data_IF_433094586538
#
_entry.id   IF_433094586538
#
_cell.length_a   1.000
_cell.length_b   1.000
_cell.length_c   1.000
_cell.angle_alpha   90.00
_cell.angle_beta   90.00
_cell.angle_gamma   90.00
#
_symmetry.space_group_name_H-M   'P 1'
#
loop_
_entity.id
_entity.type
_entity.pdbx_description
1 polymer ?
#
# COMPACT_ATOMS: atom_id res chain seq x y z
N UNK A 1 72.54 92.84 70.82
CA UNK A 1 71.74 93.09 69.75
C UNK A 1 71.36 92.66 68.61
N UNK A 2 70.32 92.32 68.14
CA UNK A 2 69.65 91.76 66.97
C UNK A 2 70.41 90.35 66.58
N UNK A 3 70.69 89.29 66.10
CA UNK A 3 70.61 88.35 65.53
C UNK A 3 70.54 88.76 64.19
N UNK A 4 71.44 89.13 63.41
CA UNK A 4 70.99 89.16 61.99
C UNK A 4 71.49 87.64 61.80
N UNK A 5 70.30 87.81 60.04
CA UNK A 5 70.96 86.35 59.72
C UNK A 5 72.34 86.46 58.63
N UNK A 6 73.03 86.04 58.67
CA UNK A 6 74.46 85.93 58.34
C UNK A 6 74.21 86.05 56.71
N UNK A 7 75.16 86.33 55.24
CA UNK A 7 74.95 85.98 54.31
C UNK A 7 75.29 84.38 54.65
N UNK A 8 76.04 84.27 55.34
CA UNK A 8 76.48 82.23 55.30
C UNK A 8 74.62 81.46 55.49
N UNK A 9 74.18 82.16 56.91
CA UNK A 9 73.00 82.04 56.34
C UNK A 9 71.85 82.09 55.45
N UNK A 10 71.82 83.08 54.50
CA UNK A 10 71.09 82.94 53.37
C UNK A 10 71.46 81.94 52.41
N UNK A 11 72.93 82.11 52.05
CA UNK A 11 73.36 81.11 51.09
C UNK A 11 72.97 79.42 51.53
N UNK A 12 72.62 79.01 52.65
CA UNK A 12 72.71 78.00 53.07
C UNK A 12 70.72 77.69 53.10
N UNK A 13 70.28 78.82 53.65
CA UNK A 13 68.59 78.64 52.78
C UNK A 13 68.29 78.97 51.38
N UNK A 14 69.00 79.30 51.31
CA UNK A 14 69.19 79.50 49.65
C UNK A 14 69.16 78.10 48.70
N UNK A 15 70.41 77.37 49.38
CA UNK A 15 70.94 76.58 49.01
C UNK A 15 70.38 74.99 48.98
N UNK A 16 69.20 75.21 50.14
CA UNK A 16 68.40 74.53 50.69
C UNK A 16 66.79 74.10 50.71
N UNK A 17 66.50 75.64 49.96
CA UNK A 17 65.69 75.35 49.08
C UNK A 17 65.50 75.58 47.29
N UNK A 18 66.55 75.29 47.21
CA UNK A 18 67.49 74.82 45.40
C UNK A 18 67.30 73.41 45.80
N UNK A 19 67.72 72.63 46.56
CA UNK A 19 67.72 71.24 46.81
C UNK A 19 66.11 70.44 47.55
N UNK A 20 65.18 71.90 48.14
CA UNK A 20 63.87 71.07 48.22
C UNK A 20 63.00 71.09 46.99
N UNK A 21 63.05 72.08 45.54
CA UNK A 21 62.91 72.49 44.44
C UNK A 21 63.41 71.01 43.43
N UNK A 22 64.95 70.49 43.94
CA UNK A 22 65.11 69.74 42.92
C UNK A 22 64.29 68.54 43.57
N UNK A 23 64.38 68.58 44.61
CA UNK A 23 63.33 67.16 45.47
C UNK A 23 61.95 66.78 45.21
N UNK A 24 61.26 68.40 45.27
CA UNK A 24 60.07 68.07 44.27
C UNK A 24 59.71 68.07 42.85
N UNK A 25 60.87 68.40 42.45
CA UNK A 25 60.91 67.97 40.76
C UNK A 25 61.32 66.69 40.13
N UNK A 26 61.25 65.90 41.52
CA UNK A 26 62.00 64.45 40.86
C UNK A 26 63.51 64.40 40.29
N UNK A 27 64.14 65.64 40.46
CA UNK A 27 65.70 65.41 40.33
C UNK A 27 66.65 64.92 40.97
N UNK A 28 65.86 64.88 42.38
CA UNK A 28 66.71 64.21 43.44
C UNK A 28 65.98 63.13 44.50
N UNK A 29 66.33 61.76 44.35
CA UNK A 29 65.44 60.97 45.47
C UNK A 29 65.51 61.38 46.83
N UNK A 30 66.54 61.78 46.73
CA UNK A 30 67.17 62.02 48.97
C UNK A 30 67.33 63.71 48.88
N UNK A 31 66.63 63.55 50.20
CA UNK A 31 66.76 64.62 50.88
C UNK A 31 68.06 65.15 51.76
N UNK A 32 68.70 65.94 51.79
CA UNK A 32 70.28 66.63 52.90
C UNK A 32 69.53 66.79 53.59
N UNK A 33 68.95 66.37 55.17
CA UNK A 33 68.95 67.13 56.01
C UNK A 33 69.72 68.59 56.58
N UNK A 34 69.83 69.43 56.79
CA UNK A 34 69.96 70.34 57.76
C UNK A 34 69.78 70.21 59.22
N UNK A 35 70.60 69.42 59.70
CA UNK A 35 70.11 69.69 61.79
C UNK A 35 70.71 70.43 62.09
N UNK A 36 71.81 71.93 62.17
CA UNK A 36 72.33 73.01 62.65
C UNK A 36 73.15 73.60 62.13
N UNK A 37 72.99 74.82 62.04
CA UNK A 37 73.86 75.88 61.57
C UNK A 37 74.51 76.91 62.11
N UNK A 38 74.55 76.30 63.75
CA UNK A 38 74.90 77.06 65.12
C UNK A 38 73.79 78.46 65.46
N UNK A 39 72.84 79.14 64.54
CA UNK A 39 71.90 80.03 64.90
C UNK A 39 70.29 79.30 65.41
N UNK A 40 70.52 79.50 66.63
CA UNK A 40 69.19 79.17 67.10
C UNK A 40 67.79 79.33 66.26
N UNK A 41 67.73 80.58 65.82
CA UNK A 41 66.36 80.77 64.76
C UNK A 41 66.14 79.57 63.32
N UNK A 42 67.28 80.11 63.20
CA UNK A 42 67.66 79.38 62.03
C UNK A 42 67.39 77.81 62.12
N UNK A 43 67.80 77.11 63.22
CA UNK A 43 67.81 75.67 63.70
C UNK A 43 66.19 75.36 63.29
N UNK A 44 65.32 76.39 63.85
CA UNK A 44 64.44 76.28 64.49
C UNK A 44 63.07 76.34 63.31
N UNK A 45 64.09 76.80 62.60
CA UNK A 45 62.91 76.41 61.30
C UNK A 45 63.75 75.52 60.36
N UNK A 46 64.62 75.39 60.20
CA UNK A 46 65.20 74.04 59.34
C UNK A 46 64.44 72.54 59.55
N UNK A 47 64.05 72.84 61.37
CA UNK A 47 63.25 71.52 62.41
C UNK A 47 62.12 71.76 61.40
N UNK A 48 61.38 72.39 61.56
CA UNK A 48 59.99 72.79 61.19
C UNK A 48 59.86 72.19 59.51
N UNK A 49 61.04 72.79 58.66
CA UNK A 49 60.69 72.19 57.41
C UNK A 49 61.38 71.30 57.19
N UNK A 50 62.09 70.11 58.15
CA UNK A 50 62.54 68.82 57.94
C UNK A 50 61.11 68.15 57.97
N UNK A 51 60.38 68.27 59.01
CA UNK A 51 59.12 67.82 59.59
C UNK A 51 58.35 67.95 58.53
N UNK A 52 57.86 68.97 57.55
CA UNK A 52 57.45 69.38 56.78
C UNK A 52 57.78 68.48 55.31
N UNK A 53 58.90 68.35 54.68
CA UNK A 53 59.65 67.84 54.35
C UNK A 53 59.63 66.41 54.02
N UNK A 54 59.61 65.38 55.41
CA UNK A 54 59.68 64.39 55.89
C UNK A 54 58.49 63.82 55.67
N UNK A 55 57.18 64.77 56.05
CA UNK A 55 55.88 64.43 56.09
C UNK A 55 55.51 64.61 54.56
N UNK A 56 55.52 65.51 53.66
CA UNK A 56 55.53 65.28 52.09
C UNK A 56 56.64 63.99 51.00
N UNK A 57 57.76 63.74 51.29
CA UNK A 57 58.31 62.72 51.16
C UNK A 57 57.46 61.06 51.41
N UNK A 58 56.91 61.22 52.80
CA UNK A 58 56.65 59.97 53.22
C UNK A 58 55.06 59.66 52.48
N UNK A 59 54.31 61.13 52.22
CA UNK A 59 52.69 61.43 51.31
C UNK A 59 52.81 61.20 49.83
N UNK A 60 53.97 61.32 49.19
CA UNK A 60 54.73 61.19 47.49
C UNK A 60 55.04 59.99 47.59
N UNK A 61 55.27 59.33 48.35
CA UNK A 61 55.45 57.59 48.14
C UNK A 61 54.71 57.15 48.44
N UNK A 62 53.86 57.27 49.46
CA UNK A 62 52.55 56.54 49.67
C UNK A 62 51.77 56.85 48.27
N UNK A 63 51.60 57.90 47.85
CA UNK A 63 51.06 58.48 46.56
C UNK A 63 51.06 57.53 45.15
N UNK A 64 52.62 57.44 44.91
CA UNK A 64 53.88 56.74 44.04
C UNK A 64 53.18 55.45 43.87
N UNK A 65 53.13 54.97 45.39
CA UNK A 65 52.90 53.29 45.83
C UNK A 65 51.58 53.08 45.22
N UNK A 66 50.39 54.21 45.70
CA UNK A 66 49.01 53.77 44.97
C UNK A 66 48.70 53.79 43.24
N UNK A 67 49.62 54.71 42.83
CA UNK A 67 49.60 55.04 41.05
C UNK A 67 50.17 53.95 40.73
N UNK A 68 51.26 53.71 40.97
CA UNK A 68 52.14 51.93 40.24
C UNK A 68 51.24 50.69 40.55
N UNK A 69 50.55 50.63 41.85
CA UNK A 69 49.37 49.60 41.88
C UNK A 69 48.60 49.74 40.67
N UNK A 70 48.11 51.10 40.55
CA UNK A 70 46.80 51.16 39.46
C UNK A 70 47.54 51.07 37.73
N UNK A 71 48.93 51.32 37.62
CA UNK A 71 49.58 50.67 36.17
C UNK A 71 49.42 48.96 36.56
N UNK A 72 49.90 48.56 37.27
CA UNK A 72 49.92 46.84 37.67
C UNK A 72 48.52 46.38 36.99
N UNK A 73 47.81 46.76 37.98
CA UNK A 73 46.46 46.60 38.05
C UNK A 73 45.71 46.79 36.56
N UNK A 74 45.82 47.96 35.45
CA UNK A 74 45.64 48.41 34.84
C UNK A 74 46.03 47.41 33.48
N UNK A 75 47.18 46.96 33.64
CA UNK A 75 48.05 45.96 32.61
C UNK A 75 47.46 44.29 32.80
N UNK A 76 47.09 44.06 33.88
CA UNK A 76 46.18 43.17 34.54
C UNK A 76 44.66 42.93 33.72
N UNK A 77 44.37 43.96 34.23
CA UNK A 77 42.38 44.23 33.40
C UNK A 77 42.74 44.39 31.86
N UNK A 78 43.45 44.80 31.37
CA UNK A 78 44.08 44.70 29.68
C UNK A 78 43.81 43.39 29.26
N UNK A 79 44.56 42.41 30.01
CA UNK A 79 44.40 41.04 29.80
C UNK A 79 43.34 40.32 30.27
N UNK A 80 41.73 41.00 30.53
CA UNK A 80 40.63 40.20 31.18
C UNK A 80 40.73 39.79 32.65
N UNK A 81 41.80 40.28 33.88
CA UNK A 81 41.68 39.46 34.46
C UNK A 81 41.34 40.63 36.33
N UNK A 82 40.12 40.75 35.37
CA UNK A 82 39.04 41.38 36.83
C UNK A 82 38.94 41.22 38.08
N UNK A 83 40.02 40.48 38.54
CA UNK A 83 39.99 39.98 40.26
C UNK A 83 41.01 40.61 40.78
N UNK A 84 41.87 41.49 40.67
CA UNK A 84 42.85 42.34 40.86
C UNK A 84 41.98 43.43 41.24
N UNK A 85 42.72 44.15 42.86
CA UNK A 85 42.63 44.88 43.19
C UNK A 85 43.70 45.59 43.82
N UNK A 86 43.58 47.30 43.64
CA UNK A 86 44.51 47.82 44.80
C UNK A 86 44.38 48.36 45.93
N UNK A 87 45.23 48.28 46.58
CA UNK A 87 45.56 47.77 48.09
C UNK A 87 46.28 48.68 49.14
N UNK A 88 46.81 48.94 48.30
CA UNK A 88 47.31 50.40 48.60
C UNK A 88 47.23 51.71 49.30
N UNK A 89 47.62 52.28 50.12
CA UNK A 89 46.73 53.55 50.60
C UNK A 89 47.52 55.28 50.42
N UNK A 90 46.75 56.47 50.23
CA UNK A 90 47.41 57.40 50.50
C UNK A 90 46.73 58.43 51.45
N UNK A 91 47.11 59.18 51.97
CA UNK A 91 46.00 60.24 52.64
C UNK A 91 45.59 61.34 51.79
N UNK A 92 46.24 61.42 50.19
CA UNK A 92 45.66 62.10 49.53
C UNK A 92 44.46 61.99 48.65
N UNK A 93 42.92 62.76 49.18
CA UNK A 93 42.17 62.41 48.88
C UNK A 93 41.18 62.27 47.19
N UNK A 94 41.78 62.22 46.78
CA UNK A 94 42.19 62.41 44.74
C UNK A 94 42.32 60.47 44.81
N UNK A 95 43.32 60.70 45.25
CA UNK A 95 44.29 58.99 45.19
C UNK A 95 43.57 57.83 45.67
N UNK A 96 42.78 58.69 46.74
CA UNK A 96 41.86 57.56 47.29
C UNK A 96 40.90 57.53 46.80
N UNK A 97 40.08 58.36 46.66
CA UNK A 97 39.08 58.55 45.47
C UNK A 97 38.89 57.69 44.55
N UNK A 98 40.00 58.12 43.84
CA UNK A 98 40.57 56.89 42.57
C UNK A 98 40.54 55.57 42.87
N UNK A 99 41.32 55.60 43.68
CA UNK A 99 41.33 53.84 43.98
C UNK A 99 40.20 53.33 44.20
N UNK A 100 39.04 53.87 44.79
CA UNK A 100 38.21 53.59 45.40
C UNK A 100 37.27 53.16 44.21
N UNK A 101 36.77 54.12 42.95
CA UNK A 101 36.20 53.88 42.26
C UNK A 101 36.97 53.21 41.15
N UNK A 102 37.91 53.02 40.64
CA UNK A 102 38.70 51.56 40.26
C UNK A 102 38.63 50.18 41.09
N UNK A 103 38.30 50.69 41.77
CA UNK A 103 38.33 48.79 42.73
C UNK A 103 36.33 48.48 42.72
N UNK A 104 35.35 49.94 42.53
CA UNK A 104 34.43 49.73 42.66
C UNK A 104 34.04 49.29 40.92
N UNK A 105 34.37 49.84 40.09
CA UNK A 105 34.60 49.52 38.76
C UNK A 105 34.84 48.18 38.48
N UNK A 106 35.76 47.59 39.01
CA UNK A 106 36.55 45.92 38.71
C UNK A 106 35.81 45.24 39.20
N UNK A 107 35.22 45.41 40.83
CA UNK A 107 34.29 44.46 41.27
C UNK A 107 32.91 44.32 40.57
N UNK A 108 32.48 45.33 39.86
CA UNK A 108 31.15 45.33 38.87
C UNK A 108 31.46 44.39 37.62
N UNK A 109 32.43 44.53 37.41
CA UNK A 109 32.95 43.55 35.83
C UNK A 109 33.56 42.18 36.31
N UNK A 110 34.03 42.04 37.64
CA UNK A 110 34.30 40.69 37.86
C UNK A 110 33.00 39.85 38.57
N UNK A 111 32.20 40.81 39.11
CA UNK A 111 30.41 39.88 39.77
C UNK A 111 30.15 39.74 38.39
N UNK A 112 30.22 40.54 36.95
CA UNK A 112 29.15 40.46 35.84
C UNK A 112 29.82 39.32 35.07
N UNK A 113 31.26 39.12 34.59
CA UNK A 113 31.91 37.98 34.17
C UNK A 113 31.74 37.22 34.82
N UNK A 114 31.60 36.84 36.07
CA UNK A 114 31.29 35.44 37.41
C UNK A 114 30.10 35.14 36.71
N UNK A 115 29.01 35.78 36.61
CA UNK A 115 27.69 35.35 36.46
C UNK A 115 27.23 34.39 35.06
N UNK A 116 27.86 35.62 34.13
CA UNK A 116 28.03 35.13 32.49
C UNK A 116 28.71 33.29 32.36
N UNK A 117 30.34 33.48 33.17
CA UNK A 117 30.76 32.59 33.06
C UNK A 117 30.43 31.12 33.65
N UNK A 118 29.68 31.44 34.68
CA UNK A 118 28.84 29.96 35.58
C UNK A 118 28.00 29.74 34.30
N UNK A 119 26.86 30.38 34.48
CA UNK A 119 25.50 30.14 33.24
C UNK A 119 26.24 30.07 31.66
N UNK A 120 27.10 30.12 30.88
CA UNK A 120 27.27 29.56 30.17
C UNK A 120 28.49 28.08 30.36
N UNK A 121 28.87 28.30 31.05
CA UNK A 121 29.67 26.45 31.66
C UNK A 121 28.65 25.64 32.38
N UNK A 122 27.24 26.42 32.55
CA UNK A 122 26.00 25.33 32.65
C UNK A 122 25.70 25.09 31.69
N UNK A 123 25.73 25.48 30.43
CA UNK A 123 24.93 25.27 29.00
C UNK A 123 25.73 24.70 28.02
N UNK A 124 27.14 24.30 28.29
CA UNK A 124 28.29 23.90 27.86
C UNK A 124 28.33 22.53 28.65
N UNK A 125 27.43 22.19 29.32
CA UNK A 125 27.13 20.66 30.20
C UNK A 125 25.90 20.19 29.63
N UNK A 126 24.67 20.82 29.02
CA UNK A 126 24.45 20.55 28.77
C UNK A 126 23.03 21.43 29.57
N UNK A 127 23.19 21.90 30.59
CA UNK A 127 22.26 22.12 31.46
C UNK A 127 21.50 23.90 31.48
N UNK A 128 20.16 23.76 30.78
CA UNK A 128 19.63 24.76 30.10
C UNK A 128 18.70 25.50 31.11
N UNK A 129 18.81 25.24 32.57
CA UNK A 129 18.42 25.85 33.59
C UNK A 129 18.82 26.98 34.70
N UNK A 130 19.62 26.96 34.18
CA UNK A 130 20.59 28.30 34.97
C UNK A 130 20.13 29.40 34.54
N UNK A 131 20.47 30.51 35.10
CA UNK A 131 20.24 31.77 34.32
C UNK A 131 20.81 33.14 35.23
N UNK A 132 20.83 33.99 34.39
CA UNK A 132 21.71 35.32 34.61
C UNK A 132 20.45 35.99 35.73
N UNK A 133 20.37 36.35 36.49
CA UNK A 133 19.86 37.33 37.60
C UNK A 133 20.56 38.42 37.29
N UNK A 134 19.59 39.24 36.15
CA UNK A 134 20.01 40.61 35.84
C UNK A 134 19.91 41.58 37.10
N UNK A 135 20.58 42.16 37.25
CA UNK A 135 20.24 43.40 38.88
C UNK A 135 20.15 44.85 37.61
N UNK A 136 19.21 45.72 38.65
CA UNK A 136 19.58 47.37 37.71
C UNK A 136 20.38 48.19 37.86
N UNK A 137 22.02 47.22 38.54
CA UNK A 137 22.94 48.36 38.26
C UNK A 137 23.82 48.10 37.07
N UNK A 138 23.39 47.13 36.18
CA UNK A 138 24.03 46.65 34.92
C UNK A 138 23.03 47.78 33.59
N UNK A 139 23.92 48.24 33.05
CA UNK A 139 22.75 49.24 31.83
C UNK A 139 23.93 48.21 30.70
N UNK A 140 22.94 49.67 29.89
CA UNK A 140 23.63 49.38 28.60
C UNK A 140 23.90 47.71 27.86
N UNK A 141 24.53 47.72 27.03
CA UNK A 141 25.38 46.29 26.54
C UNK A 141 25.49 45.33 27.19
N UNK A 142 26.00 45.58 28.81
CA UNK A 142 26.13 44.80 29.93
C UNK A 142 25.21 43.60 29.95
N UNK A 143 23.86 44.28 30.71
CA UNK A 143 22.85 43.98 30.60
C UNK A 143 22.20 43.60 29.53
N UNK A 144 22.03 43.83 28.18
CA UNK A 144 21.43 43.48 26.77
C UNK A 144 22.44 41.96 26.78
N UNK A 145 23.80 41.70 26.92
CA UNK A 145 24.39 41.02 26.96
C UNK A 145 23.87 39.45 27.91
N UNK A 146 23.70 40.15 29.41
CA UNK A 146 23.20 39.13 30.36
C UNK A 146 21.60 38.39 29.72
N UNK A 147 20.95 39.51 29.22
CA UNK A 147 19.46 39.14 28.99
C UNK A 147 19.42 38.24 27.44
N UNK A 148 20.48 38.19 26.51
CA UNK A 148 20.42 37.95 25.34
C UNK A 148 21.34 36.46 25.67
N UNK A 149 22.14 36.33 27.06
CA UNK A 149 22.48 34.60 27.36
C UNK A 149 21.35 34.22 27.73
N UNK A 150 20.50 34.65 28.75
CA UNK A 150 18.88 33.85 28.93
C UNK A 150 18.30 33.66 28.11
N UNK A 151 17.77 34.44 26.78
CA UNK A 151 17.52 33.88 25.81
C UNK A 151 17.65 32.70 25.28
N UNK A 152 19.19 33.02 25.08
CA UNK A 152 20.10 31.79 24.71
C UNK A 152 19.56 30.44 25.28
N UNK A 153 19.78 30.34 26.74
CA UNK A 153 19.60 29.54 27.45
C UNK A 153 17.95 28.88 27.23
N UNK A 154 16.84 29.41 27.28
CA UNK A 154 15.57 29.14 26.88
C UNK A 154 15.67 28.64 25.69
N UNK A 155 16.51 29.21 24.54
CA UNK A 155 15.74 28.01 23.33
C UNK A 155 16.77 27.09 23.03
N UNK A 156 17.71 27.08 23.86
CA UNK A 156 18.27 25.54 24.06
C UNK A 156 17.54 24.27 24.82
N UNK A 157 17.27 24.93 25.38
CA UNK A 157 15.96 24.23 26.48
C UNK A 157 14.57 23.81 25.79
N UNK A 158 14.35 24.81 24.75
CA UNK A 158 13.02 24.64 23.86
C UNK A 158 13.48 23.45 23.13
N UNK A 159 14.87 23.58 22.93
CA UNK A 159 15.35 22.60 21.32
C UNK A 159 15.07 21.64 21.83
N UNK A 160 16.07 21.21 23.38
CA UNK A 160 16.11 19.99 23.79
C UNK A 160 14.43 19.36 24.32
N UNK A 161 13.41 20.23 24.48
CA UNK A 161 11.96 19.67 24.64
C UNK A 161 11.04 19.34 23.48
N UNK A 162 11.49 20.02 22.58
CA UNK A 162 11.32 19.31 20.83
C UNK A 162 11.70 18.02 20.59
N UNK A 163 13.12 18.27 20.50
CA UNK A 163 13.54 16.98 20.27
C UNK A 163 13.04 15.74 21.36
N UNK A 164 12.96 16.27 22.55
CA UNK A 164 12.22 15.09 23.14
C UNK A 164 11.10 14.43 23.02
N UNK A 165 9.88 15.36 22.48
CA UNK A 165 8.61 14.75 22.06
C UNK A 165 8.86 14.23 20.84
N UNK A 166 9.50 15.10 19.90
CA UNK A 166 10.35 14.30 18.76
C UNK A 166 10.62 13.16 18.52
N UNK A 167 11.45 12.75 19.71
CA UNK A 167 11.83 11.07 19.81
C UNK A 167 10.66 10.35 20.71
N UNK A 168 9.99 10.82 21.19
CA UNK A 168 8.53 10.28 21.53
C UNK A 168 7.49 9.72 20.74
N UNK A 169 7.57 10.17 19.63
CA UNK A 169 6.33 10.49 18.93
C UNK A 169 7.07 9.78 17.62
N UNK A 170 8.24 9.80 16.72
CA UNK A 170 9.39 8.91 15.95
C UNK A 170 9.26 7.50 16.72
N UNK A 171 9.29 6.96 17.94
CA UNK A 171 9.28 5.72 18.52
C UNK A 171 8.09 5.33 18.34
N UNK A 172 6.74 5.60 18.79
CA UNK A 172 5.52 5.21 18.65
C UNK A 172 5.02 4.89 17.47
N UNK A 173 5.61 6.14 16.55
CA UNK A 173 5.18 5.72 14.78
C UNK A 173 6.07 4.60 14.58
N UNK A 174 6.95 4.31 14.75
CA UNK A 174 7.75 3.16 14.19
C UNK A 174 7.60 1.88 14.68
N UNK A 175 7.19 1.66 16.22
CA UNK A 175 6.24 0.74 16.68
C UNK A 175 4.96 0.48 15.50
N UNK A 176 4.11 1.15 15.56
CA UNK A 176 2.84 1.38 14.60
C UNK A 176 3.11 0.69 13.77
N UNK A 177 3.70 1.29 13.02
CA UNK A 177 4.49 1.19 11.74
C UNK A 177 5.25 -0.84 11.38
N UNK A 178 5.77 -1.09 12.19
CA UNK A 178 6.52 -2.65 12.63
C UNK A 178 5.09 -3.47 13.00
N UNK A 179 4.27 -2.64 13.50
CA UNK A 179 2.75 -3.47 13.75
C UNK A 179 1.77 -3.81 12.26
N UNK A 180 2.04 -2.52 11.97
CA UNK A 180 1.05 -2.54 10.61
C UNK A 180 1.52 -3.41 9.56
N UNK A 181 2.76 -3.50 9.25
CA UNK A 181 3.86 -4.18 8.41
C UNK A 181 3.74 -5.79 8.84
N UNK A 182 3.67 -5.96 9.95
CA UNK A 182 3.92 -7.56 10.60
C UNK A 182 2.13 -7.99 9.93
N UNK A 183 1.17 -7.50 10.06
CA UNK A 183 -0.14 -7.66 9.69
C UNK A 183 -0.16 -7.54 8.29
N UNK A 184 0.39 -6.50 7.53
CA UNK A 184 0.32 -6.70 5.84
C UNK A 184 0.89 -7.96 5.61
N UNK A 185 1.50 -8.80 5.93
CA UNK A 185 2.61 -9.59 5.47
C UNK A 185 2.20 -10.50 6.03
N UNK A 186 1.46 -10.66 6.95
CA UNK A 186 0.08 -12.12 7.65
C UNK A 186 -0.85 -12.36 6.24
N UNK A 187 -1.04 -11.15 5.94
CA UNK A 187 -2.51 -10.92 5.32
C UNK A 187 -1.67 -11.30 3.38
N UNK A 188 -0.17 -11.16 3.23
CA UNK A 188 0.06 -11.64 2.26
C UNK A 188 0.28 -13.00 2.04
N UNK A 189 0.60 -13.67 3.15
CA UNK A 189 0.73 -14.99 3.24
C UNK A 189 -0.19 -15.84 3.12
N UNK A 190 -1.75 -15.30 3.73
CA UNK A 190 -3.03 -16.11 4.04
C UNK A 190 -3.40 -15.80 2.02
N UNK A 191 -3.44 -14.13 1.82
CA UNK A 191 -3.97 -14.41 0.46
C UNK A 191 -3.04 -15.20 -0.56
N UNK A 192 -1.43 -15.26 -0.70
CA UNK A 192 -0.91 -16.63 -1.27
C UNK A 192 -1.42 -17.99 -1.34
N UNK A 193 -1.94 -18.56 -0.25
CA UNK A 193 -2.77 -19.59 0.21
C UNK A 193 -3.96 -19.82 -0.36
N UNK A 194 -4.60 -18.20 -0.36
CA UNK A 194 -6.15 -18.41 -1.22
C UNK A 194 -5.91 -18.96 -2.46
N UNK A 195 -5.11 -18.29 -3.02
CA UNK A 195 -4.07 -18.06 -4.08
C UNK A 195 -4.26 -19.43 -4.41
N UNK A 196 -3.37 -20.19 -4.06
CA UNK A 196 -3.04 -21.46 -4.39
C UNK A 196 -4.26 -22.38 -4.69
N UNK A 197 -5.07 -22.10 -3.43
CA UNK A 197 -6.70 -23.02 -3.56
C UNK A 197 -7.36 -22.40 -5.14
N UNK A 198 -7.52 -21.05 -5.02
CA UNK A 198 -7.90 -20.63 -6.74
C UNK A 198 -7.30 -21.33 -7.65
N UNK A 199 -6.33 -21.17 -7.99
CA UNK A 199 -5.10 -22.22 -8.84
C UNK A 199 -5.57 -23.75 -9.14
N UNK A 200 -5.81 -24.08 -7.97
CA UNK A 200 -6.13 -25.97 -8.19
C UNK A 200 -7.64 -25.74 -8.32
N UNK A 201 -8.71 -25.23 -8.25
CA UNK A 201 -10.02 -25.36 -8.71
C UNK A 201 -10.05 -24.69 -10.05
N UNK A 202 -9.38 -23.83 -10.60
CA UNK A 202 -8.92 -23.48 -11.52
C UNK A 202 -8.53 -24.27 -12.55
N UNK A 203 -7.67 -25.18 -12.15
CA UNK A 203 -7.02 -26.32 -12.82
C UNK A 203 -8.18 -27.26 -13.36
N UNK A 204 -9.40 -27.77 -12.09
CA UNK A 204 -10.20 -28.55 -12.02
C UNK A 204 -11.22 -28.19 -12.91
N UNK A 205 -11.41 -26.94 -12.87
CA UNK A 205 -12.62 -26.30 -13.82
C UNK A 205 -12.27 -26.09 -15.44
N UNK A 206 -10.88 -25.87 -15.69
CA UNK A 206 -10.52 -26.14 -16.92
C UNK A 206 -10.37 -27.60 -17.48
N UNK A 207 -9.85 -28.37 -16.53
CA UNK A 207 -10.05 -29.87 -16.85
C UNK A 207 -11.70 -30.47 -17.27
N UNK A 208 -12.66 -29.98 -16.48
CA UNK A 208 -14.12 -29.97 -16.78
C UNK A 208 -14.83 -29.44 -17.99
N UNK A 209 -14.09 -27.91 -18.46
CA UNK A 209 -14.54 -27.46 -19.62
C UNK A 209 -14.28 -28.03 -21.04
N UNK A 210 -12.42 -28.36 -20.38
CA UNK A 210 -12.11 -29.15 -21.72
C UNK A 210 -12.74 -30.79 -21.80
N UNK A 211 -13.31 -31.56 -21.21
CA UNK A 211 -13.77 -32.69 -21.21
C UNK A 211 -15.29 -32.49 -22.25
N UNK A 212 -16.08 -31.08 -21.36
CA UNK A 212 -17.28 -30.77 -21.83
C UNK A 212 -17.34 -30.47 -23.27
N UNK A 213 -16.16 -29.70 -23.92
CA UNK A 213 -15.88 -29.56 -25.31
C UNK A 213 -15.78 -30.61 -26.07
N UNK A 214 -15.24 -31.72 -25.46
CA UNK A 214 -14.72 -32.97 -26.47
C UNK A 214 -15.82 -33.99 -26.23
N UNK A 215 -17.08 -33.83 -25.16
CA UNK A 215 -18.32 -34.69 -25.28
C UNK A 215 -19.60 -34.14 -26.16
N UNK A 216 -19.22 -32.83 -26.25
CA UNK A 216 -20.22 -31.92 -27.68
C UNK A 216 -19.55 -32.50 -28.16
N UNK A 217 -18.42 -32.43 -28.85
CA UNK A 217 -18.18 -32.72 -30.03
C UNK A 217 -18.42 -34.05 -30.82
N UNK A 218 -18.55 -34.93 -29.21
CA UNK A 218 -18.97 -36.68 -30.17
C UNK A 218 -20.25 -36.54 -29.99
N UNK A 219 -20.94 -35.62 -29.45
CA UNK A 219 -22.36 -35.82 -28.97
C UNK A 219 -22.78 -34.96 -30.85
N UNK A 220 -22.32 -34.28 -31.04
CA UNK A 220 -22.34 -34.08 -32.60
C UNK A 220 -22.66 -34.67 -33.23
N UNK A 221 -21.43 -35.10 -33.34
CA UNK A 221 -20.90 -36.64 -34.46
C UNK A 221 -22.01 -37.66 -34.11
N UNK A 222 -22.42 -37.88 -33.22
CA UNK A 222 -23.34 -38.90 -32.70
C UNK A 222 -24.96 -38.48 -33.47
N UNK A 223 -25.28 -36.95 -33.12
CA UNK A 223 -26.71 -36.52 -33.44
C UNK A 223 -26.24 -36.62 -35.15
N UNK A 224 -25.04 -36.37 -35.87
CA UNK A 224 -25.32 -36.37 -37.63
C UNK A 224 -25.42 -37.78 -37.81
N UNK A 225 -24.56 -38.74 -36.84
CA UNK A 225 -25.03 -40.50 -37.21
C UNK A 225 -26.67 -41.16 -37.40
N UNK A 226 -27.27 -40.30 -35.96
CA UNK A 226 -28.66 -40.57 -36.06
C UNK A 226 -29.34 -39.76 -37.05
N UNK A 227 -29.67 -38.68 -37.31
CA UNK A 227 -29.94 -37.90 -38.42
C UNK A 227 -30.09 -38.90 -39.91
N UNK A 228 -29.06 -39.40 -39.76
CA UNK A 228 -28.44 -40.32 -41.65
C UNK A 228 -29.25 -41.46 -41.08
N UNK A 229 -29.43 -41.83 -40.00
CA UNK A 229 -30.07 -43.53 -39.77
C UNK A 229 -31.71 -42.73 -39.78
N UNK A 230 -32.39 -41.76 -39.19
CA UNK A 230 -33.84 -41.59 -39.65
C UNK A 230 -34.14 -41.23 -40.67
N UNK A 231 -33.18 -40.72 -41.91
CA UNK A 231 -33.02 -40.15 -42.91
C UNK A 231 -33.48 -41.92 -43.76
N UNK A 232 -32.67 -42.79 -43.44
CA UNK A 232 -32.64 -44.08 -44.44
C UNK A 232 -34.32 -44.46 -44.05
N UNK A 233 -34.02 -44.05 -42.53
CA UNK A 233 -35.91 -44.80 -41.95
C UNK A 233 -36.82 -44.29 -42.46
N UNK A 234 -36.83 -43.17 -43.42
CA UNK A 234 -38.17 -42.46 -43.66
C UNK A 234 -37.79 -43.29 -45.31
N UNK A 235 -36.51 -43.27 -45.72
CA UNK A 235 -37.00 -43.58 -47.31
C UNK A 235 -37.42 -45.31 -47.43
N UNK A 236 -36.96 -46.11 -46.23
CA UNK A 236 -37.78 -47.27 -46.14
C UNK A 236 -39.14 -47.18 -45.82
N UNK A 237 -39.77 -46.44 -44.99
CA UNK A 237 -41.18 -46.35 -44.79
C UNK A 237 -41.49 -45.81 -46.15
N UNK A 238 -41.39 -44.75 -46.99
CA UNK A 238 -41.64 -44.34 -48.04
C UNK A 238 -41.93 -45.52 -49.00
N UNK A 239 -40.74 -46.37 -49.40
CA UNK A 239 -40.59 -47.31 -50.29
C UNK A 239 -41.57 -48.65 -49.95
N UNK A 240 -41.69 -48.62 -48.49
CA UNK A 240 -42.80 -49.80 -47.77
C UNK A 240 -44.70 -49.19 -48.10
N UNK A 241 -44.60 -47.89 -48.46
CA UNK A 241 -46.21 -47.28 -48.71
C UNK A 241 -46.21 -47.81 -50.31
N UNK A 242 -45.23 -47.10 -51.04
CA UNK A 242 -45.24 -47.63 -52.55
C UNK A 242 -45.25 -48.76 -52.75
N UNK A 243 -44.91 -50.12 -52.14
CA UNK A 243 -44.99 -51.34 -52.19
C UNK A 243 -46.73 -51.87 -51.64
N UNK A 244 -47.31 -51.11 -50.72
CA UNK A 244 -48.62 -51.31 -50.30
C UNK A 244 -49.47 -50.96 -51.61
N UNK A 245 -49.09 -49.58 -52.15
CA UNK A 245 -50.07 -48.92 -53.62
C UNK A 245 -49.94 -50.52 -54.40
N UNK A 246 -48.69 -50.74 -54.61
CA UNK A 246 -48.84 -51.89 -55.76
C UNK A 246 -49.65 -53.11 -55.40
N UNK A 247 -49.52 -53.44 -54.73
CA UNK A 247 -49.80 -54.99 -53.71
C UNK A 247 -51.56 -54.58 -53.87
N UNK A 248 -52.09 -53.02 -53.39
CA UNK A 248 -53.32 -52.56 -54.00
C UNK A 248 -53.95 -52.34 -55.08
N UNK A 249 -53.05 -52.41 -56.21
CA UNK A 249 -53.63 -52.15 -57.31
C UNK A 249 -53.75 -53.64 -57.87
N UNK A 250 -52.20 -54.49 -57.51
CA UNK A 250 -52.42 -56.02 -57.85
C UNK A 250 -53.74 -56.81 -57.61
N UNK A 251 -54.75 -56.79 -56.23
CA UNK A 251 -55.41 -57.16 -55.45
C UNK A 251 -56.57 -56.63 -56.11
N UNK A 252 -57.05 -55.66 -56.56
CA UNK A 252 -57.87 -54.52 -57.42
C UNK A 252 -58.31 -55.88 -58.49
N UNK A 253 -57.22 -55.84 -59.61
CA UNK A 253 -57.11 -56.63 -60.80
C UNK A 253 -57.45 -58.30 -60.60
N UNK A 254 -56.68 -58.64 -59.20
CA UNK A 254 -57.30 -60.03 -58.98
C UNK A 254 -59.07 -59.89 -58.68
N UNK A 255 -59.44 -59.00 -57.95
CA UNK A 255 -61.24 -58.98 -57.81
C UNK A 255 -61.53 -58.63 -59.03
N UNK A 256 -61.07 -57.78 -59.63
CA UNK A 256 -62.01 -57.43 -60.79
C UNK A 256 -62.00 -59.25 -62.24
N UNK A 257 -60.65 -59.72 -62.42
CA UNK A 257 -60.76 -61.07 -62.19
C UNK A 257 -61.30 -62.15 -61.86
N UNK A 258 -61.96 -62.03 -60.62
CA UNK A 258 -62.78 -62.95 -60.05
C UNK A 258 -63.93 -63.20 -60.26
N UNK A 259 -64.25 -61.31 -60.40
CA UNK A 259 -65.84 -61.29 -60.31
C UNK A 259 -66.42 -61.35 -62.28
N UNK A 260 -65.33 -62.01 -63.13
CA UNK A 260 -65.75 -62.24 -64.49
C UNK A 260 -65.44 -63.33 -64.01
N UNK A 261 -65.11 -64.09 -63.53
CA UNK A 261 -64.77 -65.82 -63.41
C UNK A 261 -66.72 -66.39 -62.31
N UNK A 262 -67.06 -65.20 -62.00
CA UNK A 262 -68.39 -65.41 -60.86
C UNK A 262 -69.44 -65.19 -61.90
N UNK A 263 -69.10 -64.46 -62.81
CA UNK A 263 -70.20 -63.69 -63.96
C UNK A 263 -70.06 -65.18 -65.11
N UNK A 264 -69.04 -65.75 -65.69
CA UNK A 264 -69.03 -67.02 -66.26
C UNK A 264 -69.36 -67.78 -65.54
N UNK A 265 -69.17 -68.15 -64.28
CA UNK A 265 -69.81 -69.29 -63.74
C UNK A 265 -71.33 -69.67 -63.65
N UNK A 266 -72.29 -67.99 -63.18
CA UNK A 266 -73.49 -68.15 -63.45
C UNK A 266 -73.93 -68.29 -64.99
N UNK A 267 -73.19 -67.18 -65.96
CA UNK A 267 -73.76 -68.06 -67.08
C UNK A 267 -73.67 -69.35 -67.42
N UNK A 268 -72.41 -69.96 -67.00
CA UNK A 268 -72.69 -71.80 -67.48
C UNK A 268 -73.66 -72.32 -66.31
N UNK A 269 -74.13 -71.71 -65.08
CA UNK A 269 -74.81 -72.70 -64.90
C UNK A 269 -76.19 -72.20 -65.21
N UNK A 270 -76.72 -71.23 -65.93
CA UNK A 270 -77.73 -70.93 -66.71
C UNK A 270 -78.17 -71.70 -68.63
N UNK A 271 -76.52 -71.61 -68.53
CA UNK A 271 -76.48 -72.70 -69.67
C UNK A 271 -77.01 -74.22 -69.64
N UNK A 272 -76.59 -74.62 -68.07
CA UNK A 272 -76.97 -75.93 -68.09
C UNK A 272 -77.84 -76.62 -67.82
N UNK A 273 -78.78 -75.18 -66.87
CA UNK A 273 -80.08 -75.61 -66.53
C UNK A 273 -81.02 -75.28 -67.94
N UNK A 274 -81.34 -74.34 -68.99
CA UNK A 274 -81.26 -74.55 -70.30
C UNK A 274 -81.03 -75.97 -70.68
N UNK A 275 -79.94 -76.46 -70.94
CA UNK A 275 -79.67 -77.60 -71.27
C UNK A 275 -80.39 -79.18 -70.40
N UNK A 276 -80.25 -79.08 -69.22
CA UNK A 276 -81.33 -79.89 -68.62
C UNK A 276 -82.81 -79.62 -68.69
N UNK A 277 -83.39 -78.60 -69.07
CA UNK A 277 -84.70 -78.36 -69.63
C UNK A 277 -84.86 -78.86 -71.11
N UNK A 278 -84.24 -78.84 -71.76
CA UNK A 278 -84.12 -79.52 -73.31
C UNK A 278 -84.38 -80.88 -73.41
N UNK A 279 -83.54 -81.56 -72.17
CA UNK A 279 -83.17 -82.78 -72.47
C UNK A 279 -83.88 -83.62 -71.57
N UNK A 280 -84.71 -83.07 -70.64
CA UNK A 280 -85.62 -83.33 -69.91
C UNK A 280 -87.04 -83.22 -71.14
N UNK A 281 -87.33 -82.43 -72.06
CA UNK A 281 -88.48 -82.25 -73.10
C UNK A 281 -88.23 -83.13 -74.35
N UNK A 282 -86.77 -83.71 -74.57
CA UNK A 282 -86.23 -84.93 -75.17
C UNK A 282 -86.65 -86.25 -74.61
N UNK A 283 -87.68 -86.57 -73.69
CA UNK A 283 -87.56 -87.44 -72.93
C UNK A 283 -86.26 -88.85 -73.05
N UNK A 284 -87.07 -89.85 -73.22
CA UNK A 284 -85.86 -91.25 -72.53
C UNK A 284 -84.89 -91.03 -74.06
N UNK A 285 -84.84 -90.09 -75.08
CA UNK A 285 -83.46 -89.94 -75.76
C UNK A 285 -82.53 -88.86 -74.86
N UNK A 286 -83.30 -87.95 -74.25
CA UNK A 286 -82.44 -87.04 -73.69
C UNK A 286 -81.69 -87.53 -72.02
N UNK A 287 -81.95 -88.60 -71.86
CA UNK A 287 -81.54 -88.76 -70.46
C UNK A 287 -79.97 -88.97 -70.40
N UNK A 288 -79.07 -88.97 -71.23
CA UNK A 288 -77.62 -89.34 -71.36
C UNK A 288 -76.83 -87.58 -71.08
N UNK A 289 -77.73 -86.50 -71.98
CA UNK A 289 -77.82 -85.19 -71.71
C UNK A 289 -78.08 -84.60 -70.49
N UNK A 290 -79.17 -84.88 -70.02
CA UNK A 290 -79.68 -84.48 -69.02
C UNK A 290 -78.51 -85.07 -67.41
N UNK A 291 -77.89 -86.03 -67.52
CA UNK A 291 -76.48 -85.81 -66.50
C UNK A 291 -75.85 -85.43 -66.70
N UNK A 292 -75.15 -84.75 -68.00
CA UNK A 292 -73.86 -84.50 -67.88
C UNK A 292 -74.40 -82.44 -68.09
N UNK A 293 -75.59 -82.42 -68.56
CA UNK A 293 -76.26 -80.97 -68.04
C UNK A 293 -75.96 -80.81 -66.16
N UNK A 294 -76.14 -81.78 -65.40
CA UNK A 294 -76.49 -81.75 -64.16
C UNK A 294 -75.12 -81.58 -63.90
N UNK A 295 -73.73 -82.64 -64.57
CA UNK A 295 -72.98 -82.38 -63.90
C UNK A 295 -71.97 -80.73 -64.22
N UNK A 296 -72.30 -80.52 -65.39
CA UNK A 296 -71.98 -79.23 -65.37
C UNK A 296 -72.72 -77.96 -64.52
N UNK A 297 -73.43 -78.46 -64.18
CA UNK A 297 -74.22 -77.15 -63.60
C UNK A 297 -73.72 -77.20 -61.60
N UNK A 298 -73.47 -78.71 -61.31
CA UNK A 298 -72.64 -78.37 -60.41
C UNK A 298 -71.41 -78.37 -60.13
N UNK A 299 -70.79 -78.19 -61.30
CA UNK A 299 -68.88 -78.03 -61.86
C UNK A 299 -69.53 -76.20 -61.85
N UNK A 300 -70.61 -75.68 -62.18
CA UNK A 300 -70.57 -74.18 -62.18
C UNK A 300 -70.57 -73.44 -60.99
N UNK A 301 -71.74 -74.33 -60.37
CA UNK A 301 -71.82 -73.78 -58.62
C UNK A 301 -70.54 -74.25 -57.97
N UNK A 302 -69.90 -74.91 -57.94
CA UNK A 302 -68.59 -75.03 -57.29
C UNK A 302 -67.30 -74.23 -57.51
N UNK A 303 -67.68 -73.57 -59.00
CA UNK A 303 -66.64 -72.46 -59.74
C UNK A 303 -67.01 -71.56 -59.24
N UNK A 304 -68.67 -71.05 -58.55
CA UNK A 304 -68.95 -69.60 -58.36
C UNK A 304 -68.69 -69.53 -56.57
N UNK A 305 -69.46 -71.08 -56.03
CA UNK A 305 -68.82 -70.72 -55.07
C UNK A 305 -66.76 -70.65 -54.39
N UNK A 306 -66.09 -70.80 -55.26
CA UNK A 306 -64.87 -70.41 -54.82
C UNK A 306 -64.17 -69.55 -55.66
N UNK A 307 -65.35 -68.84 -56.32
CA UNK A 307 -65.03 -67.69 -56.90
C UNK A 307 -65.27 -66.72 -55.81
N UNK A 308 -66.24 -67.16 -54.66
CA UNK A 308 -66.99 -66.45 -53.53
C UNK A 308 -65.81 -66.10 -52.60
N UNK A 309 -65.34 -67.37 -52.23
CA UNK A 309 -64.36 -67.13 -51.05
C UNK A 309 -63.11 -66.95 -51.45
N UNK A 310 -62.62 -66.57 -52.78
CA UNK A 310 -61.19 -66.10 -53.15
C UNK A 310 -61.34 -64.72 -53.40
N UNK A 311 -62.78 -64.19 -53.80
CA UNK A 311 -63.86 -62.73 -53.49
C UNK A 311 -63.12 -62.05 -52.08
N UNK A 312 -63.69 -63.27 -51.38
CA UNK A 312 -63.51 -62.54 -49.65
C UNK A 312 -62.44 -63.01 -49.40
N UNK A 313 -60.99 -63.84 -49.40
CA UNK A 313 -59.76 -63.70 -49.31
C UNK A 313 -59.11 -61.95 -49.72
N UNK A 314 -59.12 -61.52 -51.24
CA UNK A 314 -58.95 -60.56 -51.81
C UNK A 314 -59.38 -59.31 -50.90
N UNK A 315 -60.65 -59.36 -50.51
CA UNK A 315 -61.09 -57.73 -49.93
C UNK A 315 -60.72 -57.96 -48.44
N UNK A 316 -60.20 -59.20 -47.84
CA UNK A 316 -59.30 -59.37 -46.70
C UNK A 316 -58.26 -58.51 -46.73
N UNK A 317 -57.30 -59.43 -48.29
CA UNK A 317 -56.07 -58.72 -48.60
C UNK A 317 -55.93 -57.13 -48.59
N UNK A 318 -57.20 -56.63 -49.66
CA UNK A 318 -57.30 -55.07 -49.75
C UNK A 318 -57.27 -54.44 -48.29
N UNK A 319 -57.92 -54.90 -47.42
CA UNK A 319 -58.32 -53.96 -46.25
C UNK A 319 -56.79 -54.79 -45.70
N UNK A 320 -56.13 -55.28 -45.42
CA UNK A 320 -54.73 -55.39 -45.27
C UNK A 320 -53.91 -54.28 -45.51
N UNK A 321 -54.32 -54.89 -46.90
CA UNK A 321 -53.13 -53.49 -47.66
C UNK A 321 -52.97 -52.60 -47.19
N UNK A 322 -53.99 -51.55 -46.95
CA UNK A 322 -54.35 -50.43 -46.88
C UNK A 322 -54.02 -50.24 -45.20
N UNK A 323 -54.54 -50.69 -44.35
CA UNK A 323 -53.40 -50.86 -43.26
C UNK A 323 -52.01 -50.54 -43.07
N UNK A 324 -51.61 -51.37 -44.08
CA UNK A 324 -50.09 -51.63 -44.20
C UNK A 324 -49.70 -49.89 -44.54
N UNK A 325 -50.74 -49.66 -45.46
CA UNK A 325 -49.71 -48.36 -46.56
C UNK A 325 -50.24 -47.14 -45.32
N UNK A 326 -51.61 -47.22 -44.19
CA UNK A 326 -51.27 -46.00 -43.17
C UNK A 326 -50.35 -46.21 -42.54
N UNK A 327 -49.72 -47.49 -41.78
CA UNK A 327 -48.90 -47.26 -41.01
C UNK A 327 -47.54 -46.77 -41.42
N UNK A 328 -47.21 -47.42 -42.77
CA UNK A 328 -45.96 -46.60 -43.68
C UNK A 328 -46.09 -44.95 -43.41
N UNK A 329 -47.45 -44.46 -43.62
CA UNK A 329 -47.54 -43.52 -43.59
C UNK A 329 -47.41 -42.74 -42.57
N UNK A 330 -47.70 -43.48 -41.26
CA UNK A 330 -47.86 -42.45 -39.67
C UNK A 330 -46.26 -42.81 -39.53
N UNK A 331 -45.73 -43.94 -39.91
CA UNK A 331 -44.25 -43.71 -39.86
C UNK A 331 -43.33 -42.87 -40.52
N UNK A 332 -43.79 -42.55 -42.08
CA UNK A 332 -42.98 -41.66 -42.83
C UNK A 332 -42.94 -39.83 -41.59
N UNK A 333 -44.36 -39.71 -41.69
CA UNK A 333 -44.32 -38.35 -40.37
C UNK A 333 -43.55 -38.63 -39.29
N UNK A 334 -43.86 -39.71 -38.53
CA UNK A 334 -42.76 -39.86 -37.42
C UNK A 334 -41.44 -39.91 -37.77
N UNK A 335 -40.83 -40.02 -38.63
CA UNK A 335 -39.50 -39.81 -39.39
C UNK A 335 -39.54 -38.57 -39.49
N UNK A 336 -40.19 -37.72 -39.93
CA UNK A 336 -40.28 -36.33 -40.08
C UNK A 336 -39.79 -35.62 -39.31
N UNK A 337 -40.78 -35.73 -37.48
CA UNK A 337 -40.56 -35.26 -36.91
C UNK A 337 -39.51 -35.52 -35.80
N UNK A 338 -39.17 -37.14 -35.91
CA UNK A 338 -37.40 -37.57 -35.47
C UNK A 338 -36.38 -36.73 -35.89
N UNK A 339 -36.36 -36.06 -37.33
CA UNK A 339 -35.36 -35.75 -37.98
C UNK A 339 -35.46 -34.08 -37.35
N UNK A 340 -36.77 -33.13 -37.53
CA UNK A 340 -36.55 -32.11 -36.79
C UNK A 340 -35.69 -32.40 -35.66
N UNK A 341 -36.44 -32.64 -34.22
CA UNK A 341 -36.07 -33.09 -33.09
C UNK A 341 -34.59 -33.16 -33.19
N UNK A 342 -34.00 -33.86 -33.84
CA UNK A 342 -32.18 -34.41 -33.67
C UNK A 342 -32.00 -33.46 -34.40
N UNK A 343 -32.57 -32.41 -35.55
CA UNK A 343 -31.82 -31.16 -36.14
C UNK A 343 -31.35 -30.11 -35.12
N UNK A 344 -32.46 -29.86 -33.97
CA UNK A 344 -32.87 -29.23 -33.09
C UNK A 344 -31.56 -29.44 -32.05
N UNK A 345 -31.75 -30.88 -31.47
CA UNK A 345 -30.68 -31.50 -30.95
C UNK A 345 -29.37 -31.03 -31.14
N UNK A 346 -29.04 -31.38 -32.48
CA UNK A 346 -27.55 -30.46 -32.41
C UNK A 346 -27.59 -29.66 -32.56
N UNK A 347 -28.29 -28.43 -33.16
CA UNK A 347 -27.81 -27.33 -33.12
C UNK A 347 -27.50 -26.51 -31.59
N UNK A 348 -28.16 -26.83 -30.50
CA UNK A 348 -28.26 -27.02 -28.84
C UNK A 348 -26.79 -27.30 -28.61
N UNK A 349 -26.33 -28.64 -29.23
CA UNK A 349 -25.00 -29.40 -28.94
C UNK A 349 -23.50 -28.43 -29.31
N UNK A 350 -24.33 -27.55 -30.80
CA UNK A 350 -23.31 -26.64 -31.17
C UNK A 350 -23.06 -25.25 -30.62
N UNK A 351 -24.09 -24.51 -29.70
CA UNK A 351 -24.16 -23.95 -28.95
C UNK A 351 -23.50 -24.09 -27.47
N UNK A 352 -23.81 -24.96 -27.16
CA UNK A 352 -22.62 -25.76 -25.75
C UNK A 352 -21.94 -26.23 -26.19
N UNK A 353 -21.28 -26.70 -27.42
CA UNK A 353 -19.80 -26.60 -27.78
C UNK A 353 -19.02 -24.81 -27.80
N UNK A 354 -20.01 -24.05 -28.45
CA UNK A 354 -19.35 -22.79 -28.69
C UNK A 354 -19.46 -21.90 -27.56
N UNK A 355 -20.40 -22.25 -26.65
CA UNK A 355 -20.30 -21.43 -25.28
C UNK A 355 -18.96 -22.19 -24.34
N UNK A 356 -18.75 -23.44 -24.42
CA UNK A 356 -17.83 -24.18 -23.59
C UNK A 356 -15.74 -23.69 -24.61
N UNK A 357 -16.18 -23.15 -25.44
CA UNK A 357 -14.85 -22.66 -25.80
C UNK A 357 -14.95 -21.11 -25.42
N UNK A 358 -15.90 -20.56 -25.48
CA UNK A 358 -15.65 -19.28 -25.23
C UNK A 358 -15.57 -19.07 -23.38
N UNK A 359 -15.66 -20.06 -22.22
CA UNK A 359 -15.49 -20.24 -21.26
C UNK A 359 -13.90 -20.44 -20.85
N UNK A 360 -13.55 -21.22 -22.33
CA UNK A 360 -12.35 -22.36 -21.85
C UNK A 360 -11.17 -20.31 -22.21
N UNK A 361 -11.36 -19.71 -22.87
CA UNK A 361 -10.79 -18.20 -23.09
C UNK A 361 -11.21 -17.02 -21.37
N UNK A 362 -12.05 -17.22 -21.14
CA UNK A 362 -12.59 -16.56 -20.15
C UNK A 362 -11.59 -17.40 -18.89
N UNK A 363 -11.29 -18.79 -18.76
CA UNK A 363 -10.48 -19.30 -17.88
C UNK A 363 -9.39 -19.00 -18.04
N UNK A 364 -8.96 -19.07 -19.25
CA UNK A 364 -7.19 -18.58 -19.68
C UNK A 364 -7.33 -17.17 -19.06
N UNK A 365 -7.77 -15.92 -19.28
CA UNK A 365 -7.88 -14.84 -18.67
C UNK A 365 -8.06 -14.54 -17.32
N UNK A 366 -8.58 -15.51 -16.65
CA UNK A 366 -8.76 -16.08 -15.15
C UNK A 366 -7.60 -16.06 -14.98
N UNK A 367 -6.68 -17.22 -15.11
CA UNK A 367 -5.36 -17.63 -15.06
C UNK A 367 -4.35 -16.65 -15.07
N UNK A 368 -4.24 -16.00 -16.05
CA UNK A 368 -3.64 -14.99 -15.81
C UNK A 368 -3.85 -13.95 -15.19
N UNK A 369 -4.71 -13.66 -14.88
CA UNK A 369 -5.10 -12.76 -13.49
C UNK A 369 -4.80 -13.06 -12.30
N UNK A 370 -4.73 -14.63 -11.38
CA UNK A 370 -4.14 -14.97 -10.62
C UNK A 370 -2.67 -15.10 -10.50
N UNK A 371 -2.59 -15.32 -11.62
CA UNK A 371 -0.43 -15.19 -11.52
C UNK A 371 -0.43 -13.81 -11.76
N UNK A 372 -0.79 -12.59 -12.07
CA UNK A 372 -0.58 -11.59 -11.76
C UNK A 372 -1.06 -10.92 -10.45
N UNK A 373 -2.20 -11.40 -9.33
CA UNK A 373 -2.18 -11.48 -8.12
C UNK A 373 -1.16 -12.21 -7.33
N UNK A 374 -0.78 -13.34 -7.31
CA UNK A 374 0.46 -14.13 -6.62
C UNK A 374 1.62 -13.41 -7.15
N UNK A 375 2.24 -12.97 -7.95
CA UNK A 375 3.59 -11.84 -7.95
C UNK A 375 3.19 -10.38 -7.46
N UNK A 376 1.84 -9.74 -7.14
CA UNK A 376 1.85 -8.61 -6.82
C UNK A 376 1.64 -8.97 -4.63
N UNK A 377 1.40 -10.30 -4.72
CA UNK A 377 1.11 -10.76 -3.39
C UNK A 377 2.48 -10.89 -2.75
N UNK A 378 3.20 -11.71 -3.75
CA UNK A 378 5.03 -11.57 -2.95
C UNK A 378 5.84 -10.48 -3.20
N UNK A 379 5.35 -9.81 -3.93
CA UNK A 379 5.63 -8.05 -3.77
C UNK A 379 5.63 -7.48 -2.40
N UNK A 380 4.19 -7.36 -2.34
CA UNK A 380 3.87 -7.13 -0.95
C UNK A 380 3.85 -7.28 0.18
N UNK A 381 4.46 -8.45 0.29
CA UNK A 381 5.36 -9.68 1.44
C UNK A 381 6.61 -9.45 1.58
N UNK A 382 7.50 -8.96 0.33
CA UNK A 382 8.50 -8.23 0.43
C UNK A 382 8.86 -6.99 0.58
N UNK A 383 8.12 -6.44 0.34
CA UNK A 383 7.80 -4.43 0.73
C UNK A 383 7.60 -4.41 1.75
N UNK A 384 6.81 -5.16 2.65
CA UNK A 384 6.41 -5.04 3.73
C UNK A 384 7.38 -5.46 4.87
N UNK A 385 8.42 -6.42 4.53
CA UNK A 385 9.78 -6.57 5.21
C UNK A 385 11.12 -5.28 5.13
N UNK A 386 10.40 -5.00 3.64
CA UNK A 386 12.03 -4.16 3.87
C UNK A 386 11.20 -2.52 4.86
N UNK A 387 9.78 -2.34 4.73
CA UNK A 387 9.42 -1.36 5.34
C UNK A 387 10.12 -1.64 6.27
N UNK A 388 9.49 -2.68 7.23
CA UNK A 388 9.53 -3.20 8.87
C UNK A 388 11.28 -3.26 9.07
N UNK A 389 12.14 -3.36 8.35
CA UNK A 389 13.68 -2.70 8.68
C UNK A 389 13.72 -1.40 8.94
N UNK A 390 13.09 -0.84 7.93
CA UNK A 390 13.45 0.87 8.22
C UNK A 390 12.78 1.06 9.12
N UNK A 391 11.77 0.25 9.37
CA UNK A 391 11.13 1.11 10.51
C UNK A 391 11.71 0.81 12.35
N UNK A 392 12.68 -0.10 12.06
CA UNK A 392 13.54 -0.80 13.40
C UNK A 392 14.43 0.33 12.91
N UNK A 393 15.23 0.77 12.39
CA UNK A 393 16.06 1.48 12.20
C UNK A 393 15.66 2.82 12.26
N UNK A 394 14.48 3.83 12.17
CA UNK A 394 13.81 4.70 12.40
C UNK A 394 13.56 4.77 14.21
N UNK A 395 13.01 3.77 14.63
CA UNK A 395 12.95 3.20 16.38
C UNK A 395 14.31 3.57 16.91
N UNK A 396 15.43 3.02 16.45
CA UNK A 396 16.71 3.22 16.72
C UNK A 396 17.09 4.58 17.01
N UNK A 397 16.62 5.11 15.95
CA UNK A 397 17.16 7.11 15.89
C UNK A 397 16.48 7.36 16.33
N UNK A 398 15.29 7.30 17.18
CA UNK A 398 14.48 7.41 18.05
C UNK A 398 15.01 7.14 19.51
N UNK A 399 15.26 6.35 19.62
CA UNK A 399 16.04 5.82 20.98
C UNK A 399 17.13 6.86 21.13
N UNK A 400 17.88 7.09 20.15
CA UNK A 400 19.76 7.80 20.08
C UNK A 400 18.94 9.10 20.34
N UNK A 401 18.03 10.00 19.80
CA UNK A 401 17.77 11.36 19.90
C UNK A 401 16.83 11.39 21.47
N UNK A 402 15.76 10.67 21.79
CA UNK A 402 15.49 10.34 23.49
C UNK A 402 16.42 10.14 24.24
N UNK A 403 17.69 9.42 23.80
CA UNK A 403 18.69 9.42 24.96
C UNK A 403 19.38 10.77 24.72
N UNK A 404 20.01 11.32 24.04
CA UNK A 404 20.33 12.90 24.25
C UNK A 404 19.76 13.80 24.78
N UNK A 405 18.29 13.44 24.28
CA UNK A 405 17.37 14.83 24.76
C UNK A 405 17.35 14.31 26.58
N UNK A 406 17.48 13.41 26.76
CA UNK A 406 17.35 12.86 28.09
C UNK A 406 18.34 13.58 28.29
N UNK A 407 19.61 13.30 28.36
CA UNK A 407 21.14 13.37 29.02
C UNK A 407 21.03 15.29 29.55
N UNK A 408 20.10 15.76 28.87
CA UNK A 408 19.82 17.47 28.84
C UNK A 408 19.15 17.71 29.89
N UNK A 409 19.38 18.96 30.87
CA UNK A 409 18.72 19.62 31.18
C UNK A 409 17.39 20.50 31.28
N UNK A 410 16.44 20.27 31.36
CA UNK A 410 15.52 21.87 30.55
C UNK A 410 14.33 21.83 31.33
N UNK A 411 13.63 22.83 31.49
CA UNK A 411 12.34 23.16 32.47
C UNK A 411 10.82 22.32 31.18
#
# INVERSE_FOLDING_TARGET
MFGAVSNKDLENIDKYFQQLIDFLSYEKNEFEYIESTGNKKVDDMFKRWNQQIKSFDKRAKDDMRVLGEIVLTADKVEKGIYKSRITSSSENPTIHTLKNTLNKMLSSIDDATSRILRVVNSYTNDDFTDYIRVVDNYKDDMKLLMESINILGKELGNSAKNNLNNGETLENSASTMTSSMNNLATKANEQAASLEQTAAALEEITSITRNNTQNATKMGELGQIVKKSVQTGEELASKTALSMDEINEKVKAINSAITVIDQIAFQTNILSLNAAVEAATAGEAGKGFAVVAQEVRNLANRSAEAAREIKNLVEEATIKANDGKLISSDMIDGYKELNKNISETINIIEDVSGASKEQMLGIEQINQAVNMLDRVTQENAFESNQIKEISQSVSKLAYELLTDAKSKKFN
#
